data_IF_381813660734
#
_entry.id   IF_381813660734
#
_cell.length_a   1.000
_cell.length_b   1.000
_cell.length_c   1.000
_cell.angle_alpha   90.00
_cell.angle_beta   90.00
_cell.angle_gamma   90.00
#
_symmetry.space_group_name_H-M   'P 1'
#
loop_
_entity.id
_entity.type
_entity.pdbx_description
1 polymer ?
#
# COMPACT_ATOMS: atom_id res chain seq x y z
N UNK A 1 -3.89 -11.46 -0.49
CA UNK A 1 -4.44 -10.73 0.42
C UNK A 1 -6.06 -11.82 0.15
N UNK A 2 -5.60 -12.63 -0.93
CA UNK A 2 -6.82 -13.72 -1.35
C UNK A 2 -6.79 -14.72 -0.26
N UNK A 3 -6.20 -14.82 0.22
CA UNK A 3 -6.05 -16.28 0.85
C UNK A 3 -6.43 -16.00 2.83
N UNK A 4 -6.78 -16.89 3.28
CA UNK A 4 -6.80 -16.75 4.70
C UNK A 4 -5.32 -17.09 5.46
N UNK A 5 -5.44 -15.99 6.63
CA UNK A 5 -3.84 -15.72 7.43
C UNK A 5 -3.33 -17.05 7.75
N UNK A 6 -3.60 -18.68 7.88
CA UNK A 6 -3.21 -19.64 7.73
C UNK A 6 -3.01 -20.12 6.50
N UNK A 7 -3.68 -20.02 5.72
CA UNK A 7 -2.81 -20.40 4.29
C UNK A 7 -2.19 -19.80 3.77
N UNK A 8 -1.87 -18.46 3.77
CA UNK A 8 -0.96 -17.23 3.44
C UNK A 8 0.48 -17.94 4.27
N UNK A 9 0.04 -18.13 5.21
CA UNK A 9 1.48 -18.65 6.02
C UNK A 9 2.17 -19.82 5.46
N UNK A 10 1.35 -20.77 5.55
CA UNK A 10 2.05 -22.17 4.80
C UNK A 10 2.57 -21.58 3.41
N UNK A 11 1.90 -20.96 2.73
CA UNK A 11 2.36 -20.66 1.26
C UNK A 11 3.20 -20.02 1.61
N UNK A 12 3.85 -19.16 2.19
CA UNK A 12 4.74 -18.29 2.04
C UNK A 12 6.49 -19.01 2.54
N UNK A 13 5.76 -20.14 3.99
CA UNK A 13 6.48 -20.98 4.21
C UNK A 13 7.51 -22.19 3.57
N UNK A 14 6.19 -22.30 2.96
CA UNK A 14 6.70 -23.81 1.85
C UNK A 14 7.18 -23.05 0.23
N UNK A 15 6.51 -22.35 -0.31
CA UNK A 15 7.12 -21.89 -1.60
C UNK A 15 7.59 -21.21 -1.95
N UNK A 16 8.02 -20.04 -0.56
CA UNK A 16 8.71 -18.62 -0.53
C UNK A 16 10.23 -19.51 0.44
N UNK A 17 9.76 -19.32 1.33
CA UNK A 17 10.94 -20.27 2.13
C UNK A 17 11.85 -21.20 1.85
N UNK A 18 10.85 -22.29 1.28
CA UNK A 18 11.07 -23.50 0.84
C UNK A 18 11.24 -24.19 2.38
N UNK A 19 10.82 -24.26 3.23
CA UNK A 19 10.43 -24.89 4.32
C UNK A 19 10.16 -26.21 4.20
N UNK A 20 11.07 -27.33 5.49
CA UNK A 20 9.94 -28.20 4.86
C UNK A 20 8.54 -28.71 5.92
N UNK A 21 7.41 -30.04 5.47
CA UNK A 21 6.45 -29.62 5.90
C UNK A 21 6.07 -29.75 7.67
N UNK A 22 7.24 -30.66 8.14
CA UNK A 22 6.96 -30.82 9.48
C UNK A 22 7.67 -29.42 10.14
N UNK A 23 8.41 -28.74 9.93
CA UNK A 23 9.36 -27.69 10.44
C UNK A 23 7.71 -26.46 10.12
N UNK A 24 6.93 -26.62 9.44
CA UNK A 24 5.83 -25.68 8.74
C UNK A 24 5.06 -26.80 10.71
N UNK A 25 4.85 -27.43 10.16
CA UNK A 25 4.02 -28.00 11.47
C UNK A 25 4.19 -27.93 12.93
N UNK A 26 5.65 -27.76 12.87
CA UNK A 26 6.12 -27.58 14.61
C UNK A 26 6.02 -26.06 14.74
N UNK A 27 6.08 -25.16 14.19
CA UNK A 27 6.50 -23.36 13.92
C UNK A 27 4.83 -23.37 14.14
N UNK A 28 3.63 -23.86 13.25
CA UNK A 28 2.55 -23.46 13.37
C UNK A 28 1.60 -24.34 14.45
N UNK A 29 2.10 -25.03 15.51
CA UNK A 29 1.76 -26.18 16.30
C UNK A 29 0.14 -27.28 15.55
N UNK A 30 0.85 -27.79 14.55
CA UNK A 30 0.03 -28.39 13.64
C UNK A 30 0.19 -29.31 13.45
N UNK A 31 -0.15 -30.44 12.20
CA UNK A 31 0.06 -31.54 12.19
C UNK A 31 0.79 -31.68 10.28
N UNK A 32 1.74 -32.14 9.66
CA UNK A 32 2.32 -32.35 8.29
C UNK A 32 0.70 -32.33 7.66
N UNK A 33 0.01 -33.22 7.36
CA UNK A 33 -1.10 -32.83 7.16
C UNK A 33 -2.29 -32.10 7.16
N UNK A 34 -2.42 -31.52 7.89
CA UNK A 34 -3.15 -30.27 8.03
C UNK A 34 -2.05 -28.94 7.33
N UNK A 35 -0.59 -29.06 7.22
CA UNK A 35 0.17 -28.02 6.55
C UNK A 35 0.08 -28.60 5.21
N UNK A 36 -0.07 -29.82 4.34
CA UNK A 36 -0.19 -29.85 2.94
C UNK A 36 -1.22 -29.92 2.56
N UNK A 37 -2.37 -29.95 3.35
CA UNK A 37 -3.95 -29.88 3.39
C UNK A 37 -3.89 -27.75 2.65
N UNK A 38 -3.30 -27.40 4.25
CA UNK A 38 -4.02 -25.91 3.64
C UNK A 38 -3.11 -25.33 2.38
N UNK A 39 -2.21 -25.85 2.39
CA UNK A 39 -0.89 -25.18 0.94
C UNK A 39 -2.35 -25.78 -0.35
N UNK A 40 -2.52 -26.76 -0.67
CA UNK A 40 -3.44 -27.35 -1.40
C UNK A 40 -4.12 -26.37 -1.81
N UNK A 41 -5.16 -25.89 -0.73
CA UNK A 41 -5.94 -24.91 -0.30
C UNK A 41 -5.54 -23.53 -0.69
N UNK A 42 -4.73 -23.06 -0.38
CA UNK A 42 -4.10 -21.77 -0.69
C UNK A 42 -3.85 -22.04 -2.48
N UNK A 43 -3.43 -23.09 -3.40
CA UNK A 43 -3.05 -23.00 -4.26
C UNK A 43 -4.10 -23.09 -5.25
N UNK A 44 -5.29 -23.99 -4.92
CA UNK A 44 -6.67 -23.84 -5.11
C UNK A 44 -7.36 -22.45 -5.51
N UNK A 45 -7.43 -21.75 -4.32
CA UNK A 45 -7.75 -20.51 -4.05
C UNK A 45 -6.93 -19.70 -4.70
N UNK A 46 -5.53 -19.30 -5.08
CA UNK A 46 -5.61 -18.39 -6.23
C UNK A 46 -5.39 -18.48 -8.01
N UNK A 47 -5.43 -19.97 -7.87
CA UNK A 47 -5.85 -20.57 -9.34
C UNK A 47 -7.45 -19.96 -9.46
N UNK A 48 -7.92 -20.20 -8.43
CA UNK A 48 -9.51 -19.90 -8.71
C UNK A 48 -9.51 -18.19 -8.88
N UNK A 49 -8.79 -17.45 -8.06
CA UNK A 49 -8.85 -15.98 -8.37
C UNK A 49 -7.88 -15.68 -9.52
N UNK A 50 -7.53 -16.10 -10.66
CA UNK A 50 -6.33 -16.27 -11.45
C UNK A 50 -4.93 -15.56 -11.39
N UNK A 51 -4.53 -15.84 -9.93
CA UNK A 51 -3.63 -14.95 -9.30
C UNK A 51 -2.36 -15.84 -10.00
N UNK A 52 -1.31 -15.62 -10.71
CA UNK A 52 -0.44 -16.21 -11.46
C UNK A 52 0.88 -15.34 -10.74
N UNK A 53 1.94 -16.30 -10.46
CA UNK A 53 3.21 -15.54 -9.92
C UNK A 53 3.72 -14.67 -11.17
N UNK A 54 3.29 -14.50 -12.38
CA UNK A 54 3.56 -14.13 -13.66
C UNK A 54 2.91 -12.86 -14.02
N UNK A 55 1.50 -12.69 -13.03
CA UNK A 55 0.56 -11.21 -13.40
C UNK A 55 1.57 -10.14 -13.15
N UNK A 56 2.26 -10.12 -14.78
CA UNK A 56 2.75 -8.11 -14.50
C UNK A 56 1.03 -7.65 -14.24
N UNK A 57 1.57 -6.34 -13.28
CA UNK A 57 0.19 -5.35 -13.35
C UNK A 57 0.11 -4.90 -14.24
N UNK A 58 -1.53 -5.00 -14.64
CA UNK A 58 -1.86 -4.29 -16.17
C UNK A 58 -0.92 -2.39 -16.18
N UNK A 59 -1.20 -2.34 -17.42
CA UNK A 59 -0.38 -0.83 -17.17
C UNK A 59 -1.52 0.12 -16.91
N UNK A 60 -1.13 1.02 -16.42
CA UNK A 60 -2.16 2.30 -15.91
C UNK A 60 -2.57 2.49 -17.02
N UNK A 61 -3.84 2.44 -17.45
CA UNK A 61 -4.51 3.27 -18.38
C UNK A 61 -4.69 4.60 -18.16
N UNK A 62 -5.12 5.34 -19.10
CA UNK A 62 -5.44 6.84 -19.43
C UNK A 62 -6.25 7.62 -18.11
N UNK A 63 -7.48 6.76 -17.38
CA UNK A 63 -8.58 7.40 -16.78
C UNK A 63 -7.64 6.52 -15.44
N UNK A 64 -6.81 6.25 -15.32
CA UNK A 64 -6.17 6.04 -13.82
C UNK A 64 -4.68 7.06 -14.08
N UNK A 65 -4.10 7.25 -14.91
CA UNK A 65 -3.56 7.81 -14.83
C UNK A 65 -3.57 9.96 -14.90
N UNK A 66 -4.99 9.66 -14.88
CA UNK A 66 -5.36 11.28 -14.76
C UNK A 66 -6.33 11.71 -13.61
N UNK A 67 -6.50 9.64 -12.75
CA UNK A 67 -6.99 9.94 -11.24
C UNK A 67 -5.63 10.31 -10.96
N UNK A 68 -4.48 9.49 -10.31
CA UNK A 68 -3.51 9.91 -10.17
C UNK A 68 -2.81 11.19 -9.87
N UNK A 69 -3.07 11.53 -11.00
CA UNK A 69 -2.71 13.43 -11.52
C UNK A 69 -3.26 13.99 -10.69
N UNK A 70 -4.51 13.85 -10.47
CA UNK A 70 -5.72 14.78 -9.79
C UNK A 70 -5.11 14.46 -7.93
N UNK A 71 -5.14 13.02 -7.74
CA UNK A 71 -4.67 12.97 -6.24
C UNK A 71 -3.50 13.67 -5.97
N UNK A 72 -1.98 14.27 -6.97
CA UNK A 72 -1.28 14.74 -6.75
C UNK A 72 -1.60 16.04 -6.35
N UNK A 73 -1.82 16.82 -7.43
CA UNK A 73 -2.56 18.26 -7.51
C UNK A 73 -3.13 18.80 -6.36
N UNK A 74 -4.27 17.90 -5.61
CA UNK A 74 -5.06 17.79 -4.56
C UNK A 74 -4.25 17.77 -3.21
N UNK A 75 -3.57 17.04 -3.30
CA UNK A 75 -2.83 16.91 -2.08
C UNK A 75 -1.81 17.33 -2.01
N UNK A 76 -0.79 17.91 -3.00
CA UNK A 76 -0.04 19.09 -2.42
C UNK A 76 -0.75 20.54 -2.31
N UNK A 77 -1.58 20.63 -2.93
CA UNK A 77 -2.27 21.98 -2.67
C UNK A 77 -3.22 21.93 -0.95
N UNK A 78 -3.06 20.65 -0.61
CA UNK A 78 -3.73 20.40 0.78
C UNK A 78 -5.34 20.75 0.71
N UNK A 79 -5.86 20.20 -0.79
CA UNK A 79 -6.85 20.59 -0.93
C UNK A 79 -8.24 19.23 -0.74
N UNK A 80 -8.64 19.03 0.50
CA UNK A 80 -9.10 18.21 1.36
C UNK A 80 -10.34 17.32 0.38
N UNK A 81 -11.39 18.75 0.09
CA UNK A 81 -12.68 18.08 -0.68
C UNK A 81 -11.85 17.53 -1.80
N UNK A 82 -11.48 18.01 -2.99
CA UNK A 82 -10.51 17.34 -3.92
C UNK A 82 -10.31 15.65 -3.84
N UNK A 83 -9.73 15.70 -2.47
CA UNK A 83 -9.03 14.53 -2.33
C UNK A 83 -10.39 13.57 -1.64
N UNK A 84 -10.83 13.96 -1.11
CA UNK A 84 -12.08 13.21 -0.56
C UNK A 84 -12.88 12.83 -2.01
N UNK A 85 -13.05 13.51 -2.68
CA UNK A 85 -14.01 13.10 -4.17
C UNK A 85 -13.55 11.82 -5.04
N UNK A 86 -11.93 11.97 -5.06
CA UNK A 86 -10.93 10.33 -5.54
C UNK A 86 -11.61 9.17 -4.92
N UNK A 87 -12.13 9.36 -4.04
CA UNK A 87 -12.15 7.90 -2.73
C UNK A 87 -13.36 7.02 -3.01
N UNK A 88 -13.35 6.04 -2.85
CA UNK A 88 -14.21 5.14 -2.40
C UNK A 88 -14.67 5.58 -1.20
N UNK A 89 -16.09 5.54 -0.97
CA UNK A 89 -17.09 5.96 0.49
C UNK A 89 -16.18 4.65 1.45
N UNK A 90 -16.06 3.50 0.86
CA UNK A 90 -15.43 2.65 1.74
C UNK A 90 -13.59 2.32 1.96
N UNK A 91 -13.47 3.59 1.48
CA UNK A 91 -11.40 3.87 1.03
C UNK A 91 -10.94 3.24 2.60
N UNK A 92 -9.95 1.88 2.52
CA UNK A 92 -9.17 1.54 3.37
C UNK A 92 -8.10 2.40 3.81
N UNK A 93 -7.30 2.68 4.52
CA UNK A 93 -6.10 3.69 5.18
C UNK A 93 -5.25 2.85 5.78
N UNK A 94 -4.42 2.77 5.91
CA UNK A 94 -3.53 2.09 7.05
C UNK A 94 -1.54 2.90 7.03
N UNK A 95 -1.38 3.13 7.86
CA UNK A 95 0.16 3.72 8.33
C UNK A 95 0.92 3.00 8.92
N UNK A 96 1.50 2.48 8.37
CA UNK A 96 2.95 1.50 9.07
C UNK A 96 3.89 2.11 9.00
N UNK A 97 4.48 2.01 9.93
CA UNK A 97 4.34 1.58 11.58
C UNK A 97 3.57 1.90 12.29
N UNK A 98 2.58 2.94 12.10
CA UNK A 98 1.86 3.23 13.30
C UNK A 98 0.78 2.17 13.44
N UNK A 99 -0.15 1.83 14.40
CA UNK A 99 -0.90 1.20 14.34
C UNK A 99 -1.88 2.16 14.52
N UNK A 100 -1.98 2.41 13.01
CA UNK A 100 -3.55 3.36 12.93
C UNK A 100 -3.29 2.69 11.70
N UNK A 101 -5.34 2.40 11.32
CA UNK A 101 -6.26 1.93 10.86
C UNK A 101 -7.35 2.84 10.64
N UNK A 102 -7.54 3.25 9.79
CA UNK A 102 -9.47 3.74 8.98
C UNK A 102 -10.27 3.33 7.90
N UNK A 103 -10.93 3.44 7.81
CA UNK A 103 -11.80 3.23 7.14
C UNK A 103 -13.51 3.80 6.80
N UNK A 104 -13.20 4.38 5.38
CA UNK A 104 -14.23 5.24 5.14
C UNK A 104 -13.49 6.89 4.66
N UNK A 105 -14.11 7.23 3.47
CA UNK A 105 -13.78 8.93 3.12
C UNK A 105 -13.85 9.79 4.03
N UNK A 106 -14.94 9.69 4.97
CA UNK A 106 -15.27 10.99 6.09
C UNK A 106 -14.04 10.71 7.12
N UNK A 107 -13.85 9.57 7.29
CA UNK A 107 -12.84 9.31 8.63
C UNK A 107 -11.44 10.05 7.77
N UNK A 108 -11.01 9.65 7.07
CA UNK A 108 -9.93 10.28 6.54
C UNK A 108 -10.31 11.39 5.87
N UNK A 109 -11.14 12.51 5.79
CA UNK A 109 -11.38 13.73 5.90
C UNK A 109 -10.92 14.22 7.20
N UNK A 110 -11.24 13.83 8.22
CA UNK A 110 -11.73 14.18 9.99
C UNK A 110 -9.86 14.03 10.36
N UNK A 111 -9.43 12.86 9.66
CA UNK A 111 -7.85 12.70 9.92
C UNK A 111 -6.93 13.92 9.86
N UNK A 112 -7.15 14.16 8.42
CA UNK A 112 -6.77 15.02 7.65
C UNK A 112 -6.85 16.80 7.89
N UNK A 113 -7.96 17.00 8.58
CA UNK A 113 -8.09 18.10 9.18
C UNK A 113 -7.73 18.16 10.81
N UNK A 114 -7.04 17.25 11.17
CA UNK A 114 -6.27 17.12 12.67
C UNK A 114 -4.81 16.29 12.41
N UNK A 115 -4.42 14.97 12.66
CA UNK A 115 -3.26 15.04 12.96
C UNK A 115 -2.51 15.01 11.19
N UNK A 116 -3.33 14.73 10.90
CA UNK A 116 -2.97 14.94 8.87
C UNK A 116 -2.51 16.24 8.24
N UNK A 117 -2.98 17.25 9.32
CA UNK A 117 -2.52 19.36 8.70
C UNK A 117 -1.18 19.08 8.87
N UNK A 118 -0.14 18.26 9.15
CA UNK A 118 1.11 18.10 9.13
C UNK A 118 1.99 17.97 7.59
N UNK A 119 0.62 17.04 6.78
CA UNK A 119 1.27 16.44 5.26
C UNK A 119 0.86 18.32 3.95
N UNK A 120 -0.09 19.62 4.77
CA UNK A 120 0.45 20.45 4.40
C UNK A 120 1.08 20.77 3.40
N UNK A 121 1.35 21.64 2.33
CA UNK A 121 2.49 21.81 1.92
C UNK A 121 3.39 20.94 1.34
N UNK A 122 3.22 19.52 1.71
CA UNK A 122 3.87 18.83 1.19
C UNK A 122 4.04 18.62 -0.42
N UNK A 123 5.39 18.12 -0.86
CA UNK A 123 5.70 17.18 -1.81
C UNK A 123 5.11 16.18 -2.50
N UNK A 124 5.21 15.35 -3.97
CA UNK A 124 5.08 14.46 -4.28
C UNK A 124 5.92 14.12 -5.26
N UNK A 125 6.67 12.89 -5.54
CA UNK A 125 6.86 12.35 -6.74
C UNK A 125 6.37 10.65 -7.35
N UNK A 126 5.66 10.62 -8.39
CA UNK A 126 5.30 9.18 -8.92
C UNK A 126 6.92 8.40 -8.66
N UNK A 127 6.65 7.06 -8.00
CA UNK A 127 7.24 6.14 -8.15
C UNK A 127 5.89 4.66 -8.43
N UNK A 128 6.95 3.33 -8.66
CA UNK A 128 6.42 2.42 -8.82
C UNK A 128 6.70 1.35 -7.46
N UNK A 129 5.73 0.91 -6.93
CA UNK A 129 6.08 0.15 -5.91
C UNK A 129 5.38 -1.59 -5.98
N UNK A 130 6.54 -2.45 -6.40
CA UNK A 130 6.21 -3.74 -6.50
C UNK A 130 5.14 -3.96 -8.54
N UNK A 131 4.75 -2.91 -8.95
CA UNK A 131 4.48 -2.93 -10.47
C UNK A 131 3.14 -2.27 -9.99
N UNK A 132 2.55 -1.59 -9.21
CA UNK A 132 1.54 -0.52 -8.12
C UNK A 132 2.01 0.61 -8.74
N UNK A 133 1.32 1.95 -8.76
CA UNK A 133 1.37 3.02 -9.15
C UNK A 133 1.55 3.68 -7.28
N UNK A 134 2.51 4.65 -6.85
CA UNK A 134 2.74 4.91 -5.48
C UNK A 134 3.19 6.49 -5.77
N UNK A 135 3.88 6.79 -4.87
CA UNK A 135 3.95 8.15 -4.25
C UNK A 135 5.15 8.08 -3.53
N UNK A 136 6.33 8.75 -3.61
CA UNK A 136 7.36 9.49 -2.51
C UNK A 136 6.66 10.65 -2.22
N UNK A 137 6.51 10.83 -1.01
CA UNK A 137 6.08 12.09 -0.52
C UNK A 137 7.28 12.83 0.96
N UNK A 138 7.37 14.08 0.31
CA UNK A 138 8.67 15.00 1.57
C UNK A 138 7.14 16.18 1.92
N UNK A 139 7.81 15.86 3.11
CA UNK A 139 7.16 16.91 4.57
C UNK A 139 7.91 18.50 4.10
N UNK A 140 7.15 19.37 4.06
CA UNK A 140 7.94 20.83 3.82
C UNK A 140 8.01 21.17 5.61
N UNK A 141 9.48 21.89 5.31
CA UNK A 141 10.19 22.49 6.71
C UNK A 141 9.70 23.96 6.74
N UNK A 142 9.81 24.10 8.01
CA UNK A 142 9.86 25.86 8.48
C UNK A 142 10.98 26.92 7.64
N UNK A 143 11.84 26.33 6.90
CA UNK A 143 12.58 27.10 6.02
C UNK A 143 12.47 26.51 4.58
N UNK A 144 11.39 26.34 4.19
CA UNK A 144 10.64 25.95 2.98
C UNK A 144 11.65 24.97 2.31
N UNK A 145 12.99 24.71 2.88
CA UNK A 145 13.17 22.83 2.41
C UNK A 145 12.42 21.59 2.65
N UNK A 146 12.54 20.89 2.24
CA UNK A 146 11.74 19.38 2.37
C UNK A 146 12.55 18.25 3.11
N UNK A 147 11.58 17.18 3.66
CA UNK A 147 12.45 16.14 4.14
C UNK A 147 11.50 14.91 3.58
N UNK A 148 12.05 13.91 3.34
CA UNK A 148 11.71 12.44 3.09
C UNK A 148 10.62 12.23 4.13
N UNK A 149 9.34 11.62 4.06
CA UNK A 149 8.34 11.61 5.02
C UNK A 149 8.06 9.97 4.95
N UNK A 150 7.24 9.44 3.53
CA UNK A 150 6.42 8.51 3.62
C UNK A 150 6.27 7.88 2.06
N UNK A 151 6.21 6.16 1.72
CA UNK A 151 5.67 6.41 0.49
C UNK A 151 4.16 5.87 0.65
N UNK A 152 3.42 6.40 -0.53
CA UNK A 152 2.12 6.11 -0.50
C UNK A 152 1.97 5.06 -1.76
N UNK A 153 1.64 4.27 -1.50
CA UNK A 153 0.73 2.76 -1.94
C UNK A 153 -0.64 3.44 -2.68
N UNK A 154 -0.92 2.89 -4.04
CA UNK A 154 -2.61 3.23 -4.10
C UNK A 154 -3.32 1.96 -4.55
N UNK A 155 -4.36 1.15 -4.30
CA UNK A 155 -5.50 0.61 -4.53
C UNK A 155 -6.54 1.42 -5.63
N UNK A 156 -6.16 1.18 -6.95
CA UNK A 156 -7.80 1.77 -7.56
C UNK A 156 -8.43 0.80 -8.28
N UNK A 157 -9.70 1.22 -8.35
CA UNK A 157 -10.56 0.32 -8.52
C UNK A 157 -11.90 0.61 -8.88
N UNK A 158 -12.34 0.96 -10.35
CA UNK A 158 -13.52 1.10 -10.72
C UNK A 158 -13.47 2.97 -11.02
N UNK A 159 -12.36 3.47 -10.97
CA UNK A 159 -12.11 4.24 -11.08
C UNK A 159 -12.02 5.62 -9.90
N UNK A 160 -11.94 4.93 -8.94
CA UNK A 160 -11.38 5.36 -7.58
C UNK A 160 -10.27 5.05 -6.50
N UNK A 161 -10.07 5.43 -5.51
CA UNK A 161 -8.88 5.38 -4.90
C UNK A 161 -9.94 4.28 -3.69
N UNK A 162 -9.78 2.66 -3.60
CA UNK A 162 -10.19 1.86 -2.74
C UNK A 162 -9.40 1.47 -1.40
N UNK A 163 -8.06 1.86 -1.31
CA UNK A 163 -6.96 1.79 -0.41
C UNK A 163 -5.83 2.44 -0.41
N UNK A 164 -4.97 2.58 0.38
CA UNK A 164 -4.17 3.91 0.67
C UNK A 164 -2.98 3.49 1.82
N UNK A 165 -2.08 2.91 1.16
CA UNK A 165 -1.43 2.58 2.03
C UNK A 165 0.14 3.23 2.59
N UNK A 166 0.04 3.88 3.16
CA UNK A 166 1.18 5.15 4.02
C UNK A 166 2.63 4.30 4.25
N UNK A 167 3.23 3.96 3.89
CA UNK A 167 4.58 3.40 5.16
C UNK A 167 5.46 4.64 5.02
N UNK A 168 5.21 5.01 6.40
CA UNK A 168 6.00 6.06 6.98
C UNK A 168 7.50 6.09 7.55
N UNK A 169 8.86 5.63 6.48
CA UNK A 169 9.49 5.14 6.51
C UNK A 169 10.46 6.37 5.78
N UNK A 170 11.34 6.92 6.20
CA UNK A 170 12.57 7.74 4.70
C UNK A 170 13.62 6.53 4.47
N UNK A 171 13.40 5.97 5.42
CA UNK A 171 14.59 4.42 4.48
C UNK A 171 14.57 3.97 3.27
N UNK A 172 13.03 3.75 3.04
CA UNK A 172 12.75 3.31 1.45
C UNK A 172 12.88 4.18 0.46
N UNK A 173 13.16 5.97 0.78
CA UNK A 173 13.63 6.43 -0.73
C UNK A 173 14.68 5.78 -1.54
N UNK A 174 15.84 5.82 -0.87
CA UNK A 174 17.11 5.10 -1.49
C UNK A 174 16.68 4.11 -2.47
N UNK A 175 15.69 3.00 -1.98
CA UNK A 175 15.46 2.28 -2.78
C UNK A 175 14.75 2.32 -4.20
N UNK A 176 14.42 3.40 -4.30
CA UNK A 176 13.55 4.42 -5.87
C UNK A 176 14.95 5.09 -6.57
N UNK A 177 15.82 5.38 -5.79
CA UNK A 177 16.67 6.29 -5.94
C UNK A 177 16.79 7.53 -5.94
N UNK A 178 15.90 8.22 -4.80
CA UNK A 178 15.55 9.60 -4.52
C UNK A 178 16.05 9.88 -3.01
N UNK A 179 16.21 11.52 -3.67
CA UNK A 179 16.89 11.93 -2.28
C UNK A 179 16.09 12.43 -0.93
N UNK A 180 16.57 12.38 0.75
CA UNK A 180 16.16 12.14 1.39
C UNK A 180 15.62 13.80 2.03
N UNK A 181 16.09 14.40 1.01
CA UNK A 181 16.19 16.48 1.29
C UNK A 181 15.92 16.49 -0.08
N UNK A 182 15.17 17.74 0.28
CA UNK A 182 14.88 18.65 -1.40
C UNK A 182 14.90 20.06 -0.89
N UNK A 183 16.11 20.96 -1.95
CA UNK A 183 15.74 22.12 -1.49
C UNK A 183 14.34 23.02 -1.40
N UNK A 184 14.54 23.91 -1.55
CA UNK A 184 12.98 25.11 -1.33
C UNK A 184 12.08 25.60 -3.02
#
# INVERSE_FOLDING_TARGET
QHLPARQRAVLILREVLKWKASEVAELLDTTVVSVNSALQRARSTLTEHNVSVHDTPEPIDEAQQELLARYVDAFERFDIESLVALLHEDVRMQMPPYPLWMRGAGEYRTWLLGPGSECEGSRLAPIEVNGVPGFAQWRRNADGSFTAWSVHVLEISGGVITGMDFFVDPGLFPLFDLPLHLDA
#
